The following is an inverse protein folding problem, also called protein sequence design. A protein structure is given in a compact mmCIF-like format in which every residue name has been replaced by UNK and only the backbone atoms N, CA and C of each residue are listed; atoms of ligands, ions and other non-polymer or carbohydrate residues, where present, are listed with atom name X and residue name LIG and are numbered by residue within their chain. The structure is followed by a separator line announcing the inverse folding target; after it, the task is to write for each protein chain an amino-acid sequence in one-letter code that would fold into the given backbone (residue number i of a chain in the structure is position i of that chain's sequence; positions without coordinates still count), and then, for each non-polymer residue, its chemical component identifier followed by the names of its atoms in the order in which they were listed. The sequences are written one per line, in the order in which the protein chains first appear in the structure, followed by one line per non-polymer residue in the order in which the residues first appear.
data_IF_065212892601
#
_entry.id   IF_065212892601
#
_cell.length_a   1.000
_cell.length_b   1.000
_cell.length_c   1.000
_cell.angle_alpha   90.00
_cell.angle_beta   90.00
_cell.angle_gamma   90.00
#
_symmetry.space_group_name_H-M   'P 1'
#
loop_
_entity.id
_entity.type
_entity.pdbx_description
1 polymer ?
#
# COMPACT_ATOMS: atom_id res chain seq x y z
N UNK A 1 24.12 -77.19 -32.53
CA UNK A 1 24.73 -76.44 -31.42
C UNK A 1 23.82 -75.28 -30.73
N UNK A 2 23.99 -74.92 -29.98
CA UNK A 2 23.38 -74.35 -28.73
C UNK A 2 23.31 -72.70 -29.42
N UNK A 3 22.10 -72.11 -29.14
CA UNK A 3 21.29 -71.88 -27.93
C UNK A 3 20.47 -70.66 -27.87
N UNK A 4 18.83 -70.84 -28.16
CA UNK A 4 18.26 -70.02 -26.75
C UNK A 4 18.27 -68.61 -27.52
N UNK A 5 16.86 -68.20 -27.72
CA UNK A 5 15.93 -66.79 -27.37
C UNK A 5 16.52 -66.07 -26.38
N UNK A 6 16.20 -64.34 -26.94
CA UNK A 6 15.71 -63.75 -25.80
C UNK A 6 14.89 -62.07 -26.55
N UNK A 7 14.45 -62.02 -26.14
CA UNK A 7 13.22 -60.75 -26.16
C UNK A 7 13.91 -59.86 -25.20
N UNK A 8 13.68 -58.54 -25.64
CA UNK A 8 13.80 -57.22 -24.60
C UNK A 8 13.50 -56.05 -25.33
N UNK A 9 12.04 -55.78 -25.53
CA UNK A 9 11.33 -54.79 -25.27
C UNK A 9 12.51 -53.62 -24.46
N UNK A 10 12.63 -52.38 -24.77
CA UNK A 10 13.53 -51.46 -23.88
C UNK A 10 12.23 -50.53 -23.74
N UNK A 11 12.23 -49.62 -22.65
CA UNK A 11 10.97 -48.90 -22.24
C UNK A 11 10.95 -47.51 -22.18
N UNK A 12 9.93 -47.04 -22.53
CA UNK A 12 9.61 -45.55 -23.05
C UNK A 12 9.12 -44.90 -21.57
N UNK A 13 9.68 -44.92 -21.01
CA UNK A 13 10.09 -44.71 -19.72
C UNK A 13 11.41 -43.37 -18.74
N UNK A 14 12.26 -43.13 -19.65
CA UNK A 14 12.78 -42.86 -19.07
C UNK A 14 13.30 -40.71 -19.71
N UNK A 15 12.28 -40.73 -20.24
CA UNK A 15 11.87 -39.37 -20.88
C UNK A 15 11.36 -38.10 -19.82
N UNK A 16 10.33 -38.93 -18.64
CA UNK A 16 9.74 -37.76 -17.85
C UNK A 16 10.48 -37.37 -16.75
N UNK A 17 11.48 -37.82 -16.53
CA UNK A 17 12.52 -37.51 -15.24
C UNK A 17 13.07 -36.68 -15.02
N UNK A 18 13.60 -36.28 -16.60
CA UNK A 18 14.57 -35.05 -15.87
C UNK A 18 13.82 -33.68 -15.71
N UNK A 19 12.13 -33.74 -15.98
CA UNK A 19 11.70 -32.03 -15.67
C UNK A 19 11.44 -31.85 -14.66
N UNK A 20 11.60 -32.93 -13.63
CA UNK A 20 10.77 -32.65 -11.95
C UNK A 20 12.09 -31.84 -10.71
N UNK A 21 13.28 -32.34 -12.04
CA UNK A 21 14.67 -31.94 -10.91
C UNK A 21 14.86 -30.48 -10.99
N UNK A 22 14.07 -29.37 -11.84
CA UNK A 22 14.27 -28.12 -12.05
C UNK A 22 13.53 -27.11 -10.87
N UNK A 23 12.57 -27.78 -9.65
CA UNK A 23 12.32 -27.12 -8.72
C UNK A 23 12.69 -27.17 -7.68
N UNK A 24 13.84 -28.05 -7.47
CA UNK A 24 14.49 -27.99 -6.03
C UNK A 24 15.34 -26.66 -6.13
N UNK A 25 14.63 -25.71 -5.19
CA UNK A 25 14.95 -24.00 -5.00
C UNK A 25 16.91 -24.10 -4.06
N UNK A 26 17.41 -22.86 -4.77
CA UNK A 26 18.23 -22.66 -4.33
C UNK A 26 18.64 -22.82 -2.90
N UNK A 27 19.40 -23.36 -2.13
CA UNK A 27 19.36 -23.84 -0.89
C UNK A 27 20.71 -22.53 -0.62
N UNK A 28 20.41 -21.74 -0.38
CA UNK A 28 21.07 -20.43 0.12
C UNK A 28 22.30 -21.13 0.80
N UNK A 29 24.03 -20.67 0.15
CA UNK A 29 25.37 -21.40 0.89
C UNK A 29 25.48 -20.37 2.05
N UNK A 30 25.32 -20.82 3.19
CA UNK A 30 25.84 -20.70 4.51
C UNK A 30 27.05 -20.45 4.62
N UNK A 31 27.98 -18.77 4.19
CA UNK A 31 29.19 -18.57 4.22
C UNK A 31 29.06 -17.92 5.97
N UNK A 32 29.84 -18.39 6.16
CA UNK A 32 30.59 -18.40 7.66
C UNK A 32 30.47 -16.90 7.89
N UNK A 33 30.24 -16.10 8.72
CA UNK A 33 30.90 -14.44 9.05
C UNK A 33 32.51 -14.81 9.29
N UNK A 34 33.43 -14.24 8.85
CA UNK A 34 34.68 -14.17 9.43
C UNK A 34 34.41 -13.35 10.12
N UNK A 35 34.52 -13.47 11.24
CA UNK A 35 34.64 -12.31 12.25
C UNK A 35 35.95 -11.02 11.66
N UNK A 36 35.41 -10.60 11.50
CA UNK A 36 36.53 -9.22 11.73
C UNK A 36 36.27 -7.99 12.15
N UNK A 37 36.16 -7.81 13.19
CA UNK A 37 36.01 -6.45 14.22
C UNK A 37 36.22 -5.72 13.55
N UNK A 38 35.58 -4.99 12.33
CA UNK A 38 35.50 -3.57 11.90
C UNK A 38 35.43 -2.68 13.22
N UNK A 39 35.41 -2.03 13.27
CA UNK A 39 35.26 -1.48 14.76
C UNK A 39 34.72 0.10 13.81
N UNK A 40 33.72 -0.11 13.60
CA UNK A 40 33.14 0.81 12.55
C UNK A 40 33.27 2.05 13.37
N UNK A 41 33.16 3.47 12.89
CA UNK A 41 33.08 4.90 13.07
C UNK A 41 32.01 4.78 13.98
N UNK A 42 31.68 5.51 15.22
CA UNK A 42 30.68 5.78 15.25
C UNK A 42 30.17 7.10 14.19
N UNK A 43 28.93 6.32 13.44
CA UNK A 43 28.69 6.97 12.50
C UNK A 43 27.80 8.30 13.01
N UNK A 44 28.07 9.39 13.13
CA UNK A 44 27.46 10.60 13.82
C UNK A 44 26.03 10.58 12.55
N UNK A 45 25.86 10.12 11.64
CA UNK A 45 24.06 10.04 11.15
C UNK A 45 23.31 10.43 12.24
N UNK A 46 22.32 11.65 11.61
CA UNK A 46 21.07 11.53 12.06
C UNK A 46 19.95 10.64 12.40
N UNK A 47 20.17 10.88 13.92
CA UNK A 47 19.19 9.49 14.71
C UNK A 47 17.47 9.04 14.03
N UNK A 48 17.38 8.29 13.20
CA UNK A 48 16.08 7.84 12.36
C UNK A 48 15.35 8.20 13.28
N UNK A 49 14.02 8.97 13.20
CA UNK A 49 12.86 9.16 14.18
C UNK A 49 12.18 7.28 14.33
N UNK A 50 12.00 6.68 13.52
CA UNK A 50 11.65 5.48 13.81
C UNK A 50 13.00 4.74 13.40
N UNK A 51 13.13 4.07 14.35
CA UNK A 51 14.51 2.56 13.72
C UNK A 51 13.57 1.57 12.58
N UNK A 52 14.49 1.05 12.13
CA UNK A 52 14.68 -0.09 10.95
C UNK A 52 13.75 -1.07 11.78
N UNK A 53 14.29 -1.52 13.22
CA UNK A 53 13.64 -2.60 13.90
C UNK A 53 12.15 -2.39 13.77
N UNK A 54 11.44 -1.05 13.69
CA UNK A 54 10.29 -0.62 14.52
C UNK A 54 9.39 -0.82 13.55
N UNK A 55 10.09 -0.61 12.12
CA UNK A 55 9.18 -0.40 10.80
C UNK A 55 8.20 -1.71 10.88
N UNK A 56 8.72 -2.88 10.74
CA UNK A 56 8.39 -4.60 10.98
C UNK A 56 6.86 -4.30 11.71
N UNK A 57 7.55 -3.70 13.02
CA UNK A 57 6.13 -3.85 14.03
C UNK A 57 4.91 -3.06 13.50
N UNK A 58 5.38 -1.75 12.99
CA UNK A 58 4.17 -1.05 12.35
C UNK A 58 3.38 -1.48 11.19
N UNK A 59 4.50 -1.79 10.48
CA UNK A 59 3.53 -2.56 9.25
C UNK A 59 2.88 -3.65 10.22
N UNK A 60 2.98 -4.62 10.77
CA UNK A 60 2.27 -5.65 11.31
C UNK A 60 1.17 -5.32 12.14
N UNK A 61 1.10 -4.01 12.90
CA UNK A 61 -0.03 -3.19 13.52
C UNK A 61 -0.51 -2.70 12.00
N UNK A 62 -0.77 -2.11 11.52
CA UNK A 62 -1.47 -1.66 9.94
C UNK A 62 -1.81 -2.94 9.08
N UNK A 63 -1.36 -3.90 8.69
CA UNK A 63 -1.95 -4.99 8.20
C UNK A 63 -3.22 -5.65 9.41
N UNK A 64 -2.66 -5.01 10.39
CA UNK A 64 -4.10 -6.15 11.24
C UNK A 64 -5.36 -4.88 11.64
N UNK A 65 -4.79 -3.89 11.45
CA UNK A 65 -5.94 -2.64 11.00
C UNK A 65 -6.83 -2.66 9.94
N UNK A 66 -6.11 -2.79 8.37
CA UNK A 66 -6.75 -3.39 7.61
C UNK A 66 -7.35 -4.45 7.51
N UNK A 67 -7.17 -5.99 8.30
CA UNK A 67 -8.21 -7.00 8.54
C UNK A 67 -8.93 -6.87 9.54
N UNK A 68 -9.04 -5.62 10.03
CA UNK A 68 -10.04 -5.46 10.74
C UNK A 68 -11.29 -6.05 10.46
N UNK A 69 -12.59 -6.96 11.37
CA UNK A 69 -13.82 -7.14 10.49
C UNK A 69 -14.41 -6.18 11.08
N UNK A 70 -14.33 -5.13 11.97
CA UNK A 70 -15.24 -4.55 12.23
C UNK A 70 -14.67 -2.80 12.18
N UNK A 71 -15.38 -1.82 12.42
CA UNK A 71 -15.28 -0.46 12.98
C UNK A 71 -14.76 -0.14 14.20
N UNK A 72 -15.37 -0.90 15.01
CA UNK A 72 -15.37 -0.91 16.18
C UNK A 72 -13.88 -1.49 16.87
N UNK A 73 -13.47 -2.73 15.99
CA UNK A 73 -12.02 -3.02 15.85
C UNK A 73 -10.95 -2.15 15.89
N UNK A 74 -11.17 -1.39 14.54
CA UNK A 74 -10.20 -0.21 14.03
C UNK A 74 -10.09 0.78 14.83
N UNK A 75 -11.46 1.32 15.35
CA UNK A 75 -11.57 2.31 16.23
C UNK A 75 -10.67 2.21 17.46
N UNK A 76 -10.50 0.84 18.12
CA UNK A 76 -9.80 0.37 18.88
C UNK A 76 -8.28 0.35 19.10
N UNK A 77 -8.26 -0.20 17.82
CA UNK A 77 -6.55 -0.01 17.51
C UNK A 77 -6.38 1.40 17.21
N UNK A 78 -6.87 1.79 16.79
CA UNK A 78 -6.31 3.23 16.89
C UNK A 78 -6.06 4.34 18.15
N UNK A 79 -6.90 3.82 18.68
CA UNK A 79 -7.79 3.99 20.30
C UNK A 79 -6.31 4.10 21.12
N UNK A 80 -5.83 3.04 20.98
CA UNK A 80 -4.64 2.19 21.46
C UNK A 80 -3.12 2.95 21.05
N UNK A 81 -3.04 3.06 19.46
CA UNK A 81 -2.25 3.99 18.95
C UNK A 81 -1.79 5.46 19.34
N UNK A 82 -3.08 6.20 19.84
CA UNK A 82 -3.41 7.33 20.44
C UNK A 82 -2.53 6.86 21.99
N UNK A 83 -3.15 6.00 22.92
CA UNK A 83 -2.49 5.87 24.38
C UNK A 83 -1.16 5.22 24.47
N UNK A 84 -0.57 4.62 23.18
CA UNK A 84 0.68 4.43 23.11
C UNK A 84 2.05 5.45 22.93
N UNK A 85 0.68 6.86 22.83
CA UNK A 85 1.45 7.96 22.14
C UNK A 85 2.55 7.75 21.16
N UNK A 86 2.35 6.41 20.07
CA UNK A 86 3.68 6.67 18.98
C UNK A 86 2.49 6.55 17.91
N UNK A 87 3.38 8.37 17.80
CA UNK A 87 2.56 8.88 16.58
C UNK A 87 2.69 8.54 14.99
N UNK A 88 3.96 7.70 15.13
CA UNK A 88 4.01 7.17 13.51
C UNK A 88 2.69 6.45 13.22
N UNK A 89 2.81 5.16 14.31
CA UNK A 89 1.57 4.48 13.80
C UNK A 89 0.13 5.10 13.99
N UNK A 90 0.06 5.85 14.85
CA UNK A 90 -1.04 6.77 14.83
C UNK A 90 -1.47 7.43 13.52
N UNK A 91 -0.66 8.01 12.58
CA UNK A 91 -0.60 8.52 11.15
C UNK A 91 -0.67 7.39 10.32
N UNK A 92 -0.06 6.63 10.32
CA UNK A 92 -0.03 5.77 9.41
C UNK A 92 -1.37 4.92 9.49
N UNK A 93 -2.14 4.20 10.88
CA UNK A 93 -3.54 4.01 10.67
C UNK A 93 -4.49 4.72 10.38
N UNK A 94 -4.51 6.29 10.52
CA UNK A 94 -5.17 7.50 10.01
C UNK A 94 -5.21 7.58 8.12
N UNK A 95 -4.02 7.26 7.33
CA UNK A 95 -4.18 7.23 6.42
C UNK A 95 -4.17 5.95 5.95
N UNK A 96 -4.59 4.68 6.37
CA UNK A 96 -4.65 3.50 5.87
C UNK A 96 -6.05 3.36 4.32
N UNK A 97 -6.38 2.63 4.13
CA UNK A 97 -6.91 3.29 2.71
C UNK A 97 -8.41 2.61 3.38
N UNK A 98 -8.77 2.14 4.54
CA UNK A 98 -9.79 1.62 5.45
C UNK A 98 -10.19 3.00 6.16
N UNK A 99 -9.79 4.21 6.18
CA UNK A 99 -9.75 4.79 7.11
C UNK A 99 -10.86 6.33 6.04
N UNK A 100 -11.80 7.06 6.46
CA UNK A 100 -11.94 8.06 5.98
C UNK A 100 -11.25 8.87 5.50
N UNK A 101 -11.53 10.59 4.57
CA UNK A 101 -10.84 10.75 3.37
C UNK A 101 -10.51 12.22 4.67
N UNK A 102 -11.39 12.57 5.63
CA UNK A 102 -10.98 13.17 6.97
C UNK A 102 -9.85 12.85 8.00
N UNK A 103 -9.94 11.72 8.18
CA UNK A 103 -8.84 10.96 9.03
C UNK A 103 -7.98 10.70 8.03
N UNK A 104 -7.58 10.34 6.82
CA UNK A 104 -6.46 10.48 5.77
C UNK A 104 -6.07 11.87 5.76
N UNK A 105 -6.64 13.08 5.66
CA UNK A 105 -6.35 14.31 5.60
C UNK A 105 -5.30 14.81 7.12
N UNK A 106 -5.75 14.53 8.67
CA UNK A 106 -5.43 14.17 9.82
C UNK A 106 -4.54 13.52 9.80
N UNK A 107 -3.85 12.46 8.88
CA UNK A 107 -2.67 11.71 9.38
C UNK A 107 -2.08 12.11 8.01
N UNK A 108 -2.25 12.70 7.47
CA UNK A 108 -1.07 13.09 6.67
C UNK A 108 -0.32 14.42 7.28
N UNK A 109 -1.40 15.21 7.99
CA UNK A 109 -0.62 16.65 9.18
C UNK A 109 -0.16 15.47 9.70
N UNK A 110 -0.60 14.73 10.45
CA UNK A 110 0.57 14.36 11.52
C UNK A 110 1.24 13.47 11.22
N UNK A 111 1.36 12.64 9.95
CA UNK A 111 3.00 12.39 9.92
C UNK A 111 3.57 13.14 8.92
N UNK A 112 3.59 14.06 8.15
CA UNK A 112 4.10 15.89 7.91
C UNK A 112 4.46 16.52 9.09
N UNK A 113 3.81 16.49 10.58
CA UNK A 113 4.87 17.03 11.40
C UNK A 113 5.83 16.61 12.31
N UNK A 114 5.84 14.82 11.78
CA UNK A 114 6.92 14.02 12.52
C UNK A 114 8.36 14.93 11.27
N UNK A 115 9.71 14.34 12.16
CA UNK A 115 10.68 14.86 12.03
C UNK A 115 11.32 13.48 11.49
N UNK A 116 10.68 13.03 10.18
CA UNK A 116 11.46 12.08 9.91
C UNK A 116 12.26 12.56 8.93
N UNK A 117 13.58 11.81 8.51
CA UNK A 117 14.77 11.62 7.68
C UNK A 117 14.69 11.02 6.43
N UNK A 118 14.39 11.38 5.29
CA UNK A 118 14.30 10.23 4.64
C UNK A 118 15.61 9.79 3.72
N UNK A 119 16.66 9.53 4.53
CA UNK A 119 18.06 9.21 4.34
C UNK A 119 18.14 7.61 4.17
N UNK A 120 19.14 7.22 3.22
CA UNK A 120 19.05 5.69 2.82
C UNK A 120 19.43 5.06 4.33
N UNK A 121 20.08 5.66 5.23
CA UNK A 121 20.49 5.24 6.56
C UNK A 121 18.59 5.28 7.13
N UNK A 122 18.25 5.69 7.04
CA UNK A 122 16.63 5.73 8.06
C UNK A 122 15.94 5.41 7.00
N UNK A 123 15.96 4.00 6.51
CA UNK A 123 14.62 3.02 5.75
C UNK A 123 13.10 3.08 6.57
N UNK A 124 12.52 3.36 7.40
CA UNK A 124 11.90 3.41 8.41
C UNK A 124 11.01 4.97 8.04
N UNK A 125 12.10 6.00 8.40
CA UNK A 125 11.71 7.02 7.81
C UNK A 125 11.17 7.58 6.36
N UNK A 126 11.88 7.06 5.24
CA UNK A 126 12.05 6.95 3.81
C UNK A 126 10.78 6.54 3.93
N UNK A 127 10.04 5.42 4.35
CA UNK A 127 9.28 4.25 3.85
C UNK A 127 8.16 5.35 4.43
N UNK A 128 7.86 5.79 5.46
CA UNK A 128 6.55 7.01 6.16
C UNK A 128 6.84 8.02 5.29
N UNK A 129 7.84 8.70 4.92
CA UNK A 129 7.99 9.81 3.73
C UNK A 129 7.15 9.59 2.90
N UNK A 130 7.54 8.31 1.84
CA UNK A 130 7.30 8.19 0.54
C UNK A 130 5.33 7.54 0.81
N UNK A 131 4.97 7.02 1.92
CA UNK A 131 4.01 6.62 2.12
C UNK A 131 3.01 8.35 2.80
N UNK A 132 3.43 9.19 3.05
CA UNK A 132 2.72 10.67 3.14
C UNK A 132 2.88 10.83 2.13
N UNK A 133 3.61 11.00 0.97
CA UNK A 133 3.53 11.78 -0.89
C UNK A 133 2.81 10.99 -1.10
N UNK A 134 2.18 9.59 -1.59
CA UNK A 134 1.48 8.87 -2.34
C UNK A 134 0.14 9.35 -1.54
N UNK A 135 0.03 9.37 -0.01
CA UNK A 135 -1.43 9.59 0.25
C UNK A 135 -1.64 11.18 0.09
N UNK A 136 -0.96 12.36 0.07
CA UNK A 136 -1.03 13.59 -0.78
C UNK A 136 -1.42 13.46 -1.81
N UNK A 137 -1.07 12.67 -2.83
CA UNK A 137 -1.36 12.66 -3.68
C UNK A 137 -2.45 12.03 -4.16
N UNK A 138 -3.06 11.08 -4.09
CA UNK A 138 -4.43 10.31 -3.75
C UNK A 138 -5.95 12.02 -3.49
N UNK A 139 -5.20 12.25 -1.88
CA UNK A 139 -5.83 13.48 -1.51
C UNK A 139 -6.33 13.88 -2.49
N UNK A 140 -5.19 14.78 -3.21
CA UNK A 140 -5.62 15.91 -4.18
C UNK A 140 -6.51 15.60 -5.16
N UNK A 141 -6.16 13.99 -5.88
CA UNK A 141 -6.84 13.61 -7.11
C UNK A 141 -8.25 13.35 -6.38
N UNK A 142 -8.58 12.60 -5.40
CA UNK A 142 -9.96 12.90 -5.01
C UNK A 142 -10.75 13.99 -4.82
N UNK A 143 -10.02 15.11 -4.35
CA UNK A 143 -10.60 16.46 -4.54
C UNK A 143 -10.53 17.30 -6.19
N UNK A 144 -10.06 17.10 -6.65
CA UNK A 144 -9.99 17.21 -8.19
C UNK A 144 -11.20 16.27 -8.63
N UNK A 145 -11.30 15.14 -8.54
CA UNK A 145 -12.63 14.38 -9.07
C UNK A 145 -13.70 14.68 -8.49
N UNK A 146 -14.07 15.40 -7.16
CA UNK A 146 -14.91 15.54 -6.38
C UNK A 146 -15.40 16.96 -7.10
N UNK A 147 -14.38 18.00 -7.02
CA UNK A 147 -14.84 18.95 -8.06
C UNK A 147 -15.35 19.10 -9.71
N UNK A 148 -15.00 18.05 -10.12
CA UNK A 148 -15.66 18.23 -11.55
C UNK A 148 -17.26 17.30 -11.67
N UNK A 149 -17.25 16.30 -10.33
CA UNK A 149 -18.70 16.20 -10.12
C UNK A 149 -19.36 17.08 -9.71
N UNK A 150 -19.20 18.10 -8.95
CA UNK A 150 -20.10 19.40 -8.67
C UNK A 150 -20.06 20.24 -9.39
N UNK A 151 -19.36 20.31 -10.56
CA UNK A 151 -19.41 21.14 -11.79
C UNK A 151 -20.32 20.54 -13.05
N UNK A 152 -20.04 18.91 -13.01
CA UNK A 152 -21.17 18.05 -13.60
C UNK A 152 -22.48 18.59 -13.11
N UNK A 153 -22.72 18.39 -12.00
CA UNK A 153 -24.29 18.31 -11.69
C UNK A 153 -24.81 19.74 -11.51
N UNK A 154 -23.68 20.93 -11.20
CA UNK A 154 -23.82 22.40 -11.60
C UNK A 154 -24.43 22.91 -12.94
N UNK A 155 -23.53 22.05 -14.24
CA UNK A 155 -24.08 21.71 -15.48
C UNK A 155 -25.09 21.09 -15.54
N UNK A 156 -25.59 20.49 -15.15
CA UNK A 156 -27.35 19.38 -15.63
C UNK A 156 -28.07 20.03 -15.21
N UNK A 157 -27.95 21.12 -13.69
CA UNK A 157 -28.89 22.17 -13.40
C UNK A 157 -29.16 22.95 -14.17
N UNK A 158 -28.17 23.65 -14.87
CA UNK A 158 -28.55 24.86 -15.98
C UNK A 158 -28.99 24.01 -17.10
N UNK A 159 -28.91 22.51 -17.89
CA UNK A 159 -29.07 22.42 -19.01
C UNK A 159 -30.70 22.00 -18.71
N UNK A 160 -31.40 21.79 -17.69
CA UNK A 160 -32.93 21.13 -17.13
C UNK A 160 -33.28 23.29 -17.04
N UNK A 161 -32.74 23.74 -16.51
CA UNK A 161 -33.27 25.18 -16.61
C UNK A 161 -33.55 25.78 -17.66
N UNK A 162 -32.78 25.69 -18.93
CA UNK A 162 -32.68 26.23 -20.33
C UNK A 162 -33.54 25.57 -20.88
N UNK A 163 -33.67 24.21 -20.11
CA UNK A 163 -34.64 23.66 -21.35
C UNK A 163 -36.22 23.57 -20.73
N UNK A 164 -36.37 23.72 -19.71
CA UNK A 164 -37.52 24.54 -19.22
C UNK A 164 -38.19 25.85 -19.49
N UNK A 165 -37.49 26.64 -19.64
CA UNK A 165 -37.17 28.20 -20.48
C UNK A 165 -37.76 27.93 -22.10
N UNK A 166 -37.27 27.09 -23.11
CA UNK A 166 -37.29 26.49 -24.65
C UNK A 166 -38.74 26.18 -24.47
N UNK A 167 -38.76 25.06 -23.27
CA UNK A 167 -40.72 24.60 -22.98
C UNK A 167 -41.61 25.66 -22.97
N UNK A 168 -41.15 26.81 -22.08
CA UNK A 168 -42.28 27.89 -22.10
C UNK A 168 -42.49 28.74 -22.98
N UNK A 169 -41.08 29.33 -23.99
CA UNK A 169 -41.36 30.22 -24.92
C UNK A 169 -41.84 29.26 -25.97
N UNK A 170 -41.90 27.77 -26.16
CA UNK A 170 -42.39 27.50 -26.98
C UNK A 170 -43.71 27.15 -26.94
N UNK A 171 -44.35 26.73 -25.74
CA UNK A 171 -45.74 26.69 -25.20
C UNK A 171 -46.46 28.25 -25.39
N UNK A 172 -45.78 29.61 -24.97
CA UNK A 172 -46.29 30.80 -25.47
C UNK A 172 -46.18 31.01 -27.08
N UNK A 173 -45.75 30.57 -27.66
CA UNK A 173 -45.49 31.02 -29.48
C UNK A 173 -46.64 29.71 -29.87
N UNK A 174 -47.08 28.88 -29.08
CA UNK A 174 -48.66 27.86 -29.70
C UNK A 174 -49.59 28.42 -29.05
N UNK A 175 -49.83 29.37 -28.22
CA UNK A 175 -51.13 30.44 -27.70
C UNK A 175 -51.33 31.76 -28.23
N UNK A 176 -50.26 31.90 -28.95
CA UNK A 176 -50.38 33.07 -30.00
C UNK A 176 -51.31 32.93 -31.21
#
# INVERSE_FOLDING_TARGET
MSAKLLTRQLPRGLALLALIAGLLGCGATATQPTADAATSPKDSGPACYVSGESLAHLLRLEHRYLLADSDEQRMRQLMEARQSRDKALEALLLISPASSAEDSRLGAELLGSLPLYPDDKCIADRYLFLHLSQVRHDLARSDELKAREDEITELKRKIEALTDLEQQITRQRKDL
#
